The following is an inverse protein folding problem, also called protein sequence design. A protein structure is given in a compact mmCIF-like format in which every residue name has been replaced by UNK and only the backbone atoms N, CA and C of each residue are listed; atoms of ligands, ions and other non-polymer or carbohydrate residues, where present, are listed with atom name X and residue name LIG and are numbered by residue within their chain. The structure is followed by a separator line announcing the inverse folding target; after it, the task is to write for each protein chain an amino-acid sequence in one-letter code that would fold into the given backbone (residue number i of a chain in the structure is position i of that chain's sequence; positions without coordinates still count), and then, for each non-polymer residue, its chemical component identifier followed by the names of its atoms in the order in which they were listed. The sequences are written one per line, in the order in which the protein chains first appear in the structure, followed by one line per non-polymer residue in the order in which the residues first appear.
data_IF_237097847955
#
_entry.id   IF_237097847955
#
_cell.length_a   1.000
_cell.length_b   1.000
_cell.length_c   1.000
_cell.angle_alpha   90.00
_cell.angle_beta   90.00
_cell.angle_gamma   90.00
#
_symmetry.space_group_name_H-M   'P 1'
#
loop_
_entity.id
_entity.type
_entity.pdbx_description
1 polymer ?
#
# COMPACT_ATOMS: atom_id res chain seq x y z
N UNK A 1 2.74 -9.40 -2.96
CA UNK A 1 2.26 -10.18 -2.20
C UNK A 1 2.67 -9.18 -0.39
N UNK A 2 1.87 -9.24 0.48
CA UNK A 2 2.44 -8.45 1.76
C UNK A 2 3.41 -10.19 2.15
N UNK A 3 4.45 -9.73 3.17
CA UNK A 3 4.35 -11.01 4.40
C UNK A 3 3.83 -10.66 5.89
N UNK A 4 3.57 -11.76 6.24
CA UNK A 4 2.73 -11.90 7.47
C UNK A 4 3.05 -10.51 8.53
N UNK A 5 4.48 -10.28 8.65
CA UNK A 5 5.09 -8.99 8.89
C UNK A 5 4.08 -7.73 8.59
N UNK A 6 4.43 -7.71 7.57
CA UNK A 6 3.44 -6.51 6.75
C UNK A 6 1.76 -6.58 6.69
N UNK A 7 1.24 -8.09 7.12
CA UNK A 7 0.08 -8.00 6.95
C UNK A 7 -0.43 -7.76 8.56
N UNK A 8 -0.16 -8.25 9.18
CA UNK A 8 0.08 -7.72 10.88
C UNK A 8 -0.21 -6.02 11.14
N UNK A 9 0.99 -5.13 10.48
CA UNK A 9 0.77 -3.54 10.04
C UNK A 9 -0.01 -3.24 9.42
N UNK A 10 -0.86 -3.91 8.81
CA UNK A 10 -2.40 -3.48 7.63
C UNK A 10 -3.65 -3.72 8.11
N UNK A 11 -3.24 -4.55 9.22
CA UNK A 11 -4.79 -4.97 9.90
C UNK A 11 -5.55 -3.77 10.69
N UNK A 12 -5.20 -2.57 10.55
CA UNK A 12 -5.94 -1.96 11.58
C UNK A 12 -7.02 -1.23 10.92
N UNK A 13 -7.88 -2.30 10.60
CA UNK A 13 -9.05 -1.60 9.63
C UNK A 13 -9.68 -0.27 10.22
N UNK A 14 -10.41 0.76 9.24
CA UNK A 14 -10.98 1.59 9.93
C UNK A 14 -12.14 1.13 10.16
N UNK A 15 -11.94 0.10 11.33
CA UNK A 15 -13.59 0.73 11.93
C UNK A 15 -13.78 1.74 12.66
N UNK A 16 -14.87 2.38 12.81
CA UNK A 16 -14.80 4.10 13.19
C UNK A 16 -15.32 3.53 14.93
N UNK A 17 -14.28 4.05 15.64
CA UNK A 17 -14.19 3.58 16.91
C UNK A 17 -15.49 4.60 17.42
N UNK A 18 -16.61 3.85 18.13
CA UNK A 18 -17.85 4.39 18.84
C UNK A 18 -17.27 5.19 20.19
N UNK A 19 -15.99 5.09 20.46
CA UNK A 19 -15.38 5.66 21.63
C UNK A 19 -15.08 7.19 21.43
N UNK A 20 -14.62 7.77 19.97
CA UNK A 20 -14.35 8.97 19.06
C UNK A 20 -15.46 9.94 19.24
N UNK A 21 -16.70 9.78 19.13
CA UNK A 21 -17.76 10.84 18.98
C UNK A 21 -17.88 12.27 19.14
N UNK A 22 -17.30 12.47 20.63
CA UNK A 22 -17.25 14.13 21.14
C UNK A 22 -16.27 14.91 20.33
N UNK A 23 -15.69 14.71 19.00
CA UNK A 23 -14.99 15.12 18.27
C UNK A 23 -15.20 15.59 16.85
N UNK A 24 -16.25 15.08 16.66
CA UNK A 24 -16.84 15.02 15.33
C UNK A 24 -17.56 16.69 15.01
N UNK A 25 -16.86 17.25 14.75
CA UNK A 25 -16.80 18.98 14.41
C UNK A 25 -18.27 18.84 13.16
N UNK A 26 -19.43 19.02 14.06
CA UNK A 26 -20.67 19.45 12.79
C UNK A 26 -21.10 20.55 12.82
N UNK A 27 -21.24 21.02 11.90
CA UNK A 27 -21.36 22.47 10.65
C UNK A 27 -19.78 22.63 9.87
N UNK A 28 -19.03 22.07 9.79
CA UNK A 28 -17.72 22.03 8.24
C UNK A 28 -18.81 21.89 7.15
N UNK A 29 -17.93 23.00 6.33
CA UNK A 29 -18.20 22.61 4.91
C UNK A 29 -17.17 21.39 4.60
N UNK A 30 -18.24 19.89 4.40
CA UNK A 30 -17.60 19.00 3.86
C UNK A 30 -16.69 19.51 2.70
N UNK A 31 -16.98 20.30 1.74
CA UNK A 31 -16.04 20.24 0.32
C UNK A 31 -14.75 21.22 -0.03
N UNK A 32 -14.56 21.92 1.18
CA UNK A 32 -13.36 22.46 1.93
C UNK A 32 -12.51 21.92 2.55
N UNK A 33 -13.15 20.65 3.53
CA UNK A 33 -12.16 20.02 4.02
C UNK A 33 -11.53 18.93 3.03
N UNK A 34 -12.47 18.78 2.15
CA UNK A 34 -11.89 17.26 1.22
C UNK A 34 -10.96 18.06 0.40
N UNK A 35 -11.35 19.01 0.08
CA UNK A 35 -9.70 19.63 -0.69
C UNK A 35 -8.45 20.00 -0.23
N UNK A 36 -8.69 19.89 1.19
CA UNK A 36 -7.72 20.15 2.51
C UNK A 36 -6.78 18.91 2.46
N UNK A 37 -7.82 17.89 2.61
CA UNK A 37 -7.13 16.43 2.95
C UNK A 37 -7.02 15.97 2.33
N UNK A 38 -7.10 16.00 0.35
CA UNK A 38 -6.88 15.21 -0.39
C UNK A 38 -5.48 14.62 0.06
N UNK A 39 -5.33 13.35 0.04
CA UNK A 39 -3.42 12.98 -0.31
C UNK A 39 -3.48 13.85 -2.02
N UNK A 40 -2.27 14.75 -1.53
CA UNK A 40 -1.93 15.46 -2.63
C UNK A 40 -1.05 14.94 -3.48
N UNK A 41 -0.87 14.88 -4.76
CA UNK A 41 -0.40 14.36 -5.50
C UNK A 41 1.39 14.55 -5.13
N UNK A 42 1.70 13.80 -4.88
CA UNK A 42 2.97 13.92 -4.35
C UNK A 42 3.83 13.71 -5.63
N UNK A 43 4.83 14.39 -6.37
CA UNK A 43 5.85 13.89 -7.44
C UNK A 43 6.55 12.95 -7.50
N UNK A 44 7.11 12.90 -5.37
CA UNK A 44 8.16 11.64 -5.31
C UNK A 44 7.72 10.62 -4.31
N UNK A 45 6.46 10.31 -5.55
CA UNK A 45 6.02 8.55 -4.79
C UNK A 45 7.05 7.70 -4.92
N UNK A 46 6.87 6.83 -3.67
CA UNK A 46 7.55 5.64 -3.94
C UNK A 46 7.53 4.85 -5.34
N UNK A 47 9.27 4.64 -5.89
CA UNK A 47 9.03 3.94 -7.60
C UNK A 47 9.36 2.51 -7.06
N UNK A 48 9.04 1.69 -8.03
CA UNK A 48 9.33 0.14 -8.18
C UNK A 48 10.71 0.32 -8.26
N UNK A 49 11.91 -0.44 -7.71
CA UNK A 49 13.21 -0.69 -7.70
C UNK A 49 13.36 -1.34 -8.78
N UNK A 50 12.70 -2.22 -9.50
CA UNK A 50 12.99 -2.77 -10.85
C UNK A 50 12.44 -2.18 -12.01
N UNK A 51 11.49 -1.58 -12.15
CA UNK A 51 10.70 -1.07 -12.89
C UNK A 51 10.80 0.27 -13.35
N UNK A 52 10.77 1.09 -12.17
CA UNK A 52 11.13 2.48 -12.08
C UNK A 52 9.42 2.97 -12.16
N UNK A 53 8.29 2.33 -12.31
CA UNK A 53 7.10 2.31 -12.28
C UNK A 53 6.77 3.22 -11.16
N UNK A 54 6.02 4.41 -11.03
CA UNK A 54 5.20 4.83 -9.61
C UNK A 54 4.50 4.10 -9.69
N UNK A 55 4.75 3.40 -8.21
CA UNK A 55 3.61 2.90 -7.40
C UNK A 55 2.28 3.78 -6.61
N UNK A 56 1.52 3.11 -6.65
CA UNK A 56 0.34 2.98 -5.85
C UNK A 56 -0.18 3.77 -4.58
N UNK A 57 1.04 3.00 -3.39
CA UNK A 57 1.14 2.86 -2.47
C UNK A 57 2.48 2.57 -1.65
N UNK A 58 3.04 3.16 -1.04
CA UNK A 58 4.48 3.17 -0.17
C UNK A 58 4.88 1.85 0.08
N UNK A 59 5.79 1.37 -1.23
CA UNK A 59 6.57 0.40 -1.25
C UNK A 59 7.80 0.34 -1.88
N UNK A 60 8.34 -0.76 -2.19
CA UNK A 60 9.55 -0.97 -2.81
C UNK A 60 9.86 -1.84 -3.99
N UNK A 61 8.33 -2.47 -4.11
CA UNK A 61 8.35 -3.23 -5.63
C UNK A 61 6.65 -2.85 -5.81
N UNK A 62 6.50 -3.04 -7.22
CA UNK A 62 5.69 -3.17 -8.00
C UNK A 62 4.75 -4.46 -8.07
N UNK A 63 3.28 -4.68 -7.82
CA UNK A 63 2.63 -5.55 -7.59
C UNK A 63 3.11 -7.07 -8.38
N UNK A 64 3.23 -6.62 -9.89
CA UNK A 64 3.47 -7.99 -10.89
C UNK A 64 5.02 -7.87 -10.55
N UNK A 65 5.91 -7.05 -10.23
CA UNK A 65 7.02 -7.08 -9.90
C UNK A 65 8.06 -8.11 -8.06
N UNK A 66 6.83 -7.81 -7.47
CA UNK A 66 6.58 -8.17 -6.48
C UNK A 66 6.76 -10.01 -6.59
N UNK A 67 5.55 -10.33 -7.04
CA UNK A 67 5.13 -11.32 -7.62
C UNK A 67 5.81 -12.54 -8.73
N UNK A 68 6.52 -11.94 -9.46
CA UNK A 68 7.67 -12.59 -10.35
C UNK A 68 9.06 -12.17 -9.58
N UNK A 69 9.33 -12.12 -8.81
CA UNK A 69 10.55 -12.04 -7.62
C UNK A 69 10.17 -12.61 -6.76
N UNK A 70 9.36 -13.03 -6.10
CA UNK A 70 8.54 -14.31 -5.24
C UNK A 70 8.81 -12.59 -3.75
N UNK A 71 9.20 -11.70 -4.05
CA UNK A 71 9.46 -10.66 -2.64
C UNK A 71 8.28 -9.89 -2.37
N UNK A 72 8.55 -9.72 -1.12
CA UNK A 72 7.19 -8.66 -0.63
C UNK A 72 6.80 -7.20 -0.96
N UNK A 73 6.37 -6.82 -1.64
CA UNK A 73 5.68 -5.42 -2.29
C UNK A 73 5.92 -4.43 -1.61
N UNK A 74 5.98 -4.39 0.60
CA UNK A 74 6.33 -3.20 0.87
C UNK A 74 7.52 -3.20 1.31
N UNK A 75 7.95 -4.90 1.91
CA UNK A 75 9.62 -4.47 2.90
C UNK A 75 10.48 -5.01 2.02
N UNK A 76 10.33 -6.22 0.64
CA UNK A 76 11.01 -6.76 -0.22
C UNK A 76 11.85 -7.90 0.27
N UNK A 77 11.16 -8.76 1.45
CA UNK A 77 12.05 -10.08 1.89
C UNK A 77 11.08 -10.63 0.68
N UNK A 78 12.11 -11.74 0.61
CA UNK A 78 11.64 -13.45 -0.09
C UNK A 78 10.58 -13.95 0.83
N UNK A 79 9.41 -13.72 -0.29
CA UNK A 79 8.71 -14.60 0.79
C UNK A 79 8.27 -16.03 0.17
N UNK A 80 8.22 -16.70 -1.47
CA UNK A 80 8.62 -17.77 -2.02
C UNK A 80 10.16 -17.15 -2.70
N UNK A 81 10.67 -18.92 -2.92
CA UNK A 81 11.86 -18.81 -3.62
C UNK A 81 11.01 -19.05 -5.16
N UNK A 82 10.51 -18.22 -6.50
CA UNK A 82 9.99 -18.42 -7.66
C UNK A 82 11.10 -19.17 -8.59
N UNK A 83 12.24 -19.52 -8.29
CA UNK A 83 13.09 -19.69 -9.39
C UNK A 83 12.52 -21.03 -9.64
N UNK A 84 11.68 -21.96 -9.16
CA UNK A 84 11.50 -23.55 -9.33
C UNK A 84 9.50 -23.22 -9.77
N UNK A 85 9.07 -22.29 -10.09
CA UNK A 85 7.58 -21.91 -10.13
C UNK A 85 7.34 -21.01 -11.26
N UNK A 86 8.36 -20.73 -11.86
CA UNK A 86 8.38 -20.03 -13.51
C UNK A 86 8.51 -21.29 -14.69
N UNK A 87 7.59 -22.26 -14.07
CA UNK A 87 7.18 -23.45 -15.29
C UNK A 87 6.34 -23.12 -16.01
N UNK A 88 6.70 -22.33 -17.13
CA UNK A 88 5.85 -22.47 -18.70
C UNK A 88 4.89 -22.32 -18.66
N UNK A 89 4.29 -20.80 -19.38
CA UNK A 89 3.24 -20.50 -19.81
C UNK A 89 3.90 -20.15 -20.82
N UNK A 90 3.69 -21.08 -22.14
CA UNK A 90 4.31 -21.36 -23.78
C UNK A 90 3.55 -20.55 -23.98
#
# INVERSE_FOLDING_TARGET
MPCDKCEKKLKKLPTPDVKNSSSRSYGGNKLLEYRNNKQKFNPNRSKCKKCNSQLHFDGKYCSTCAYKLGKCHLCGKTISDNSAHNMAII
#
